data_IF_025776724263
#
_entry.id   IF_025776724263
#
_cell.length_a   1.000
_cell.length_b   1.000
_cell.length_c   1.000
_cell.angle_alpha   90.00
_cell.angle_beta   90.00
_cell.angle_gamma   90.00
#
_symmetry.space_group_name_H-M   'P 1'
#
loop_
_entity.id
_entity.type
_entity.pdbx_description
1 polymer ?
#
# COMPACT_ATOMS: atom_id res chain seq x y z
N UNK A 1 -3.31 8.59 1.03
CA UNK A 1 -2.64 9.00 -0.40
C UNK A 1 -1.40 9.80 -0.20
N UNK A 2 -0.42 9.16 0.14
CA UNK A 2 0.61 10.10 0.42
C UNK A 2 2.08 10.28 -0.28
N UNK A 3 3.07 10.93 -0.11
CA UNK A 3 3.98 11.26 -1.02
C UNK A 3 5.14 10.02 -0.34
N UNK A 4 5.82 9.92 -1.42
CA UNK A 4 6.95 8.84 -1.09
C UNK A 4 8.06 9.50 0.47
N UNK A 5 7.88 10.59 0.53
CA UNK A 5 8.77 11.17 1.69
C UNK A 5 8.07 10.44 3.16
N UNK A 6 6.67 10.71 2.94
CA UNK A 6 6.13 10.67 4.45
C UNK A 6 6.22 8.45 4.15
N UNK A 7 6.44 7.98 3.30
CA UNK A 7 6.83 6.65 3.32
C UNK A 7 8.21 6.35 3.99
N UNK A 8 9.23 7.44 4.12
CA UNK A 8 10.33 7.54 4.89
C UNK A 8 10.27 7.63 5.84
N UNK A 9 9.43 8.81 6.26
CA UNK A 9 9.07 8.91 7.53
C UNK A 9 8.54 8.01 8.74
N UNK A 10 7.37 6.95 7.86
CA UNK A 10 7.06 5.91 8.48
C UNK A 10 8.01 4.39 8.70
N UNK A 11 9.05 4.92 7.57
CA UNK A 11 10.03 3.68 7.77
C UNK A 11 10.86 3.66 9.07
N UNK A 12 11.31 4.93 9.15
CA UNK A 12 12.00 5.45 10.45
C UNK A 12 11.74 5.72 11.42
N UNK A 13 10.21 5.80 11.67
CA UNK A 13 9.28 5.63 12.84
C UNK A 13 9.17 4.31 13.55
N UNK A 14 8.82 3.12 12.43
CA UNK A 14 9.17 1.96 12.75
C UNK A 14 9.81 1.31 13.50
N UNK A 15 11.19 2.06 12.76
CA UNK A 15 13.11 1.67 13.65
C UNK A 15 13.05 2.46 14.82
N UNK A 16 12.67 3.16 14.79
CA UNK A 16 12.40 4.29 16.18
C UNK A 16 12.16 3.65 16.81
N UNK A 17 10.69 3.15 16.85
CA UNK A 17 10.16 2.53 18.08
C UNK A 17 10.82 1.01 18.15
N UNK A 18 10.87 0.38 17.32
CA UNK A 18 11.63 -0.81 17.55
C UNK A 18 13.51 -0.90 18.09
N UNK A 19 14.19 0.59 18.30
CA UNK A 19 14.70 0.71 18.99
C UNK A 19 14.23 1.49 20.32
N UNK A 20 13.32 1.23 20.51
CA UNK A 20 12.99 1.98 21.76
C UNK A 20 13.37 3.63 22.02
N UNK A 21 13.30 3.93 20.85
CA UNK A 21 14.41 5.59 21.27
C UNK A 21 12.69 6.09 20.93
N UNK A 22 11.42 6.13 20.32
CA UNK A 22 10.35 6.36 20.77
C UNK A 22 9.11 5.63 20.93
N UNK A 23 8.38 5.76 22.45
CA UNK A 23 7.87 4.88 23.20
C UNK A 23 6.40 4.32 22.67
N UNK A 24 6.11 3.69 22.25
CA UNK A 24 4.64 3.24 21.71
C UNK A 24 3.65 3.69 22.20
N UNK A 25 3.57 4.50 23.59
CA UNK A 25 2.31 5.32 23.77
C UNK A 25 2.52 6.90 23.58
N UNK A 26 4.19 6.75 22.53
CA UNK A 26 3.84 8.20 22.34
C UNK A 26 2.83 9.13 21.46
N UNK A 27 2.70 10.43 21.49
CA UNK A 27 1.97 11.07 20.14
C UNK A 27 3.15 11.28 19.30
N UNK A 28 2.75 11.13 18.26
CA UNK A 28 3.90 11.69 17.10
C UNK A 28 3.00 11.81 15.88
N UNK A 29 3.61 13.00 15.32
CA UNK A 29 3.27 13.96 14.53
C UNK A 29 4.36 14.04 13.39
N UNK A 30 3.83 12.96 12.03
CA UNK A 30 4.39 12.38 10.67
C UNK A 30 4.06 13.84 9.92
N UNK A 31 5.08 14.82 9.60
CA UNK A 31 4.57 15.76 8.32
C UNK A 31 4.82 15.08 6.75
N UNK A 32 3.61 15.32 6.23
CA UNK A 32 3.44 15.15 5.14
C UNK A 32 3.81 16.36 3.92
N UNK A 33 4.89 16.73 3.23
CA UNK A 33 5.41 17.79 2.84
C UNK A 33 4.67 18.08 1.27
N UNK A 34 4.26 16.78 0.75
CA UNK A 34 3.54 17.20 -0.73
C UNK A 34 2.03 16.59 -0.76
N UNK A 35 1.03 16.30 -1.49
CA UNK A 35 0.03 15.63 -2.04
C UNK A 35 0.53 14.91 -2.52
N UNK A 36 -0.20 13.38 -2.46
CA UNK A 36 0.28 12.13 -3.15
C UNK A 36 0.12 12.40 -4.36
N UNK A 37 -0.71 13.15 -5.08
CA UNK A 37 -1.48 13.06 -6.45
C UNK A 37 -0.06 13.62 -7.05
N UNK A 38 1.32 14.63 -6.72
CA UNK A 38 2.16 14.33 -7.44
C UNK A 38 3.24 13.11 -8.02
N UNK A 39 2.95 12.03 -7.82
CA UNK A 39 3.19 10.53 -7.46
C UNK A 39 2.36 9.48 -8.25
N UNK A 40 1.33 10.02 -8.51
CA UNK A 40 0.49 8.83 -9.48
C UNK A 40 1.64 7.52 -10.05
N UNK A 41 2.17 8.05 -10.88
CA UNK A 41 2.99 7.28 -11.98
C UNK A 41 3.84 6.03 -11.24
N UNK A 42 4.27 6.66 -9.98
CA UNK A 42 5.18 5.85 -8.98
C UNK A 42 4.47 4.66 -7.98
N UNK A 43 3.03 5.03 -7.67
CA UNK A 43 1.91 4.29 -7.09
C UNK A 43 1.69 3.11 -8.32
N UNK A 44 1.45 3.76 -9.55
CA UNK A 44 0.55 2.74 -10.37
C UNK A 44 1.78 1.60 -10.83
N UNK A 45 3.49 2.11 -11.18
CA UNK A 45 4.23 0.83 -11.68
C UNK A 45 4.49 0.48 -10.22
N UNK A 46 4.34 0.50 -9.00
CA UNK A 46 4.29 0.26 -8.24
C UNK A 46 3.12 -1.29 -8.06
N UNK A 47 2.16 -1.12 -7.75
CA UNK A 47 1.37 -1.76 -8.05
C UNK A 47 1.13 -2.40 -9.37
N UNK A 48 1.80 -2.08 -10.52
CA UNK A 48 2.02 -2.81 -11.84
C UNK A 48 3.41 -3.96 -12.16
N UNK A 49 4.00 -3.54 -10.30
CA UNK A 49 5.94 -4.34 -10.40
C UNK A 49 6.09 -4.07 -11.40
N UNK A 50 6.27 -2.83 -11.66
CA UNK A 50 7.13 -2.17 -12.97
C UNK A 50 8.28 -1.26 -12.52
N UNK A 51 8.26 -1.22 -11.51
CA UNK A 51 9.98 -0.97 -10.30
C UNK A 51 10.74 -2.05 -10.31
N UNK A 52 12.63 -1.19 -10.27
CA UNK A 52 13.24 -2.08 -9.86
C UNK A 52 13.73 -2.94 -8.70
N UNK A 53 12.51 -3.00 -8.07
CA UNK A 53 12.44 -3.47 -6.94
C UNK A 53 11.07 -4.10 -6.25
N UNK A 54 11.01 -4.87 -5.39
CA UNK A 54 10.56 -5.89 -5.00
C UNK A 54 8.61 -5.62 -4.65
N UNK A 55 7.70 -5.21 -5.16
CA UNK A 55 6.54 -4.43 -4.67
C UNK A 55 5.36 -5.60 -4.11
N UNK A 56 5.85 -5.96 -2.51
CA UNK A 56 5.51 -6.75 -1.90
C UNK A 56 4.23 -7.00 -1.44
N UNK A 57 3.42 -5.38 -1.93
CA UNK A 57 2.28 -5.15 -0.95
C UNK A 57 1.57 -4.74 -2.66
N UNK A 58 1.63 -5.02 -3.76
CA UNK A 58 0.94 -4.73 -5.08
C UNK A 58 -0.17 -5.42 -4.90
N UNK A 59 -0.97 -4.05 -5.46
CA UNK A 59 -2.73 -4.50 -5.51
C UNK A 59 -2.45 -4.55 -7.00
N UNK A 60 -3.26 -5.83 -7.91
CA UNK A 60 -3.32 -5.88 -8.88
C UNK A 60 -4.75 -5.74 -9.30
N UNK A 61 -5.33 -5.39 -10.41
CA UNK A 61 -6.75 -5.70 -10.89
C UNK A 61 -6.75 -7.06 -10.56
N UNK A 62 -7.79 -7.78 -10.58
CA UNK A 62 -8.04 -8.77 -10.94
C UNK A 62 -9.10 -9.33 -11.57
N UNK A 63 -9.08 -9.31 -12.93
CA UNK A 63 -9.62 -9.51 -14.61
C UNK A 63 -10.62 -10.65 -13.64
N UNK A 64 -11.98 -10.00 -14.38
CA UNK A 64 -13.14 -10.92 -14.36
C UNK A 64 -14.16 -10.98 -15.19
N UNK A 65 -15.15 -12.06 -15.24
CA UNK A 65 -15.88 -12.19 -16.11
C UNK A 65 -16.63 -11.14 -16.52
N UNK A 66 -17.69 -10.70 -17.64
CA UNK A 66 -18.84 -9.43 -17.76
C UNK A 66 -20.05 -9.72 -17.93
N UNK A 67 -20.39 -11.21 -17.28
CA UNK A 67 -21.31 -11.82 -17.10
C UNK A 67 -21.65 -11.47 -15.52
N UNK A 68 -22.52 -10.98 -15.30
CA UNK A 68 -22.79 -10.25 -13.54
C UNK A 68 -23.06 -12.30 -12.77
N UNK A 69 -23.36 -12.66 -13.23
CA UNK A 69 -23.51 -14.12 -12.27
C UNK A 69 -22.56 -14.87 -12.07
N UNK A 70 -21.41 -14.80 -13.15
CA UNK A 70 -20.32 -15.30 -13.45
C UNK A 70 -18.87 -14.53 -12.66
N UNK A 71 -19.01 -13.38 -12.89
CA UNK A 71 -18.21 -12.26 -11.42
C UNK A 71 -18.96 -12.26 -10.23
N UNK A 72 -19.85 -12.14 -9.63
CA UNK A 72 -20.47 -12.72 -8.56
C UNK A 72 -19.58 -14.08 -7.97
N UNK A 73 -19.87 -14.94 -8.61
CA UNK A 73 -19.35 -16.80 -8.37
C UNK A 73 -17.83 -16.60 -8.02
N UNK A 74 -17.00 -15.53 -9.04
CA UNK A 74 -15.53 -15.14 -9.07
C UNK A 74 -14.66 -14.53 -7.68
N UNK A 75 -15.61 -13.34 -7.63
CA UNK A 75 -15.83 -12.43 -6.50
C UNK A 75 -15.93 -13.61 -4.96
N UNK A 76 -16.97 -14.49 -4.42
CA UNK A 76 -16.97 -15.23 -3.87
C UNK A 76 -15.89 -16.15 -3.46
N UNK A 77 -15.56 -16.97 -4.96
CA UNK A 77 -13.92 -17.82 -4.34
C UNK A 77 -12.37 -16.79 -4.65
N UNK A 78 -12.57 -15.53 -4.54
CA UNK A 78 -11.22 -14.72 -4.32
C UNK A 78 -11.31 -14.73 -3.01
N UNK A 79 -12.79 -14.12 -2.16
CA UNK A 79 -12.44 -13.38 -1.11
C UNK A 79 -12.10 -14.56 0.39
N UNK A 80 -12.68 -16.11 -0.64
CA UNK A 80 -13.26 -17.08 0.50
C UNK A 80 -11.32 -17.37 0.61
N UNK A 81 -10.44 -17.27 -0.54
CA UNK A 81 -9.31 -17.70 -0.60
C UNK A 81 -8.36 -16.57 0.40
N UNK A 82 -8.88 -15.68 0.67
CA UNK A 82 -8.32 -14.35 1.65
C UNK A 82 -7.85 -14.73 2.94
N UNK A 83 -8.31 -15.91 3.44
CA UNK A 83 -8.36 -16.33 4.86
C UNK A 83 -7.19 -17.36 4.88
#
# INVERSE_FOLDING_TARGET
FNCPHTGVALACLEKLVARGVIQRDADVIVISTAHGLKFTEFKAGYHEERLSFASRYANKPVAMSGDPEQAVGELHRLLDGLE
#
